data_IF_431431402514
#
_entry.id   IF_431431402514
#
_cell.length_a   1.000
_cell.length_b   1.000
_cell.length_c   1.000
_cell.angle_alpha   90.00
_cell.angle_beta   90.00
_cell.angle_gamma   90.00
#
_symmetry.space_group_name_H-M   'P 1'
#
loop_
_entity.id
_entity.type
_entity.pdbx_description
1 polymer ?
#
# COMPACT_ATOMS: atom_id res chain seq x y z
N UNK A 1 -16.05 38.63 -22.47
CA UNK A 1 -14.29 38.07 -22.70
C UNK A 1 -14.74 36.67 -21.68
N UNK A 2 -15.15 35.52 -22.13
CA UNK A 2 -15.51 34.50 -21.58
C UNK A 2 -14.27 34.14 -20.90
N UNK A 3 -14.28 33.37 -19.24
CA UNK A 3 -13.34 32.69 -18.43
C UNK A 3 -13.68 31.74 -18.50
N UNK A 4 -12.96 30.97 -19.46
CA UNK A 4 -13.11 29.18 -19.20
C UNK A 4 -12.67 28.89 -17.91
N UNK A 5 -13.79 27.91 -16.88
CA UNK A 5 -13.03 27.51 -15.91
C UNK A 5 -12.62 26.06 -16.53
N UNK A 6 -11.53 25.94 -16.43
CA UNK A 6 -11.08 24.75 -16.20
C UNK A 6 -11.70 23.85 -15.88
N UNK A 7 -12.83 22.81 -15.56
CA UNK A 7 -13.37 21.41 -14.42
C UNK A 7 -11.58 20.29 -14.73
N UNK A 8 -11.57 19.96 -13.39
CA UNK A 8 -11.18 19.05 -12.99
C UNK A 8 -11.92 17.69 -13.54
N UNK A 9 -11.00 17.35 -14.25
CA UNK A 9 -11.19 15.67 -15.17
C UNK A 9 -11.92 14.55 -13.63
N UNK A 10 -10.92 14.51 -12.56
CA UNK A 10 -11.26 13.86 -11.58
C UNK A 10 -12.87 13.15 -11.47
N UNK A 11 -12.96 12.08 -11.08
CA UNK A 11 -14.81 11.75 -10.78
C UNK A 11 -15.24 12.25 -9.17
N UNK A 12 -14.02 12.49 -8.89
CA UNK A 12 -14.49 12.81 -7.18
C UNK A 12 -14.59 14.31 -6.88
N UNK A 13 -13.92 15.10 -8.24
CA UNK A 13 -14.40 16.65 -8.72
C UNK A 13 -15.49 16.82 -9.47
N UNK A 14 -16.22 16.02 -9.87
CA UNK A 14 -17.10 15.88 -10.38
C UNK A 14 -18.35 15.63 -9.69
N UNK A 15 -18.21 15.28 -8.23
CA UNK A 15 -19.44 15.33 -7.64
C UNK A 15 -19.61 16.29 -6.65
N UNK A 16 -19.21 17.35 -6.81
CA UNK A 16 -19.27 18.92 -6.29
C UNK A 16 -20.45 19.39 -5.97
N UNK A 17 -21.46 19.39 -6.57
CA UNK A 17 -22.66 19.90 -6.76
C UNK A 17 -23.61 19.11 -6.35
N UNK A 18 -23.60 17.72 -5.81
CA UNK A 18 -24.46 16.66 -5.03
C UNK A 18 -24.48 17.50 -3.57
N UNK A 19 -25.88 17.69 -3.72
CA UNK A 19 -26.63 18.26 -1.90
C UNK A 19 -26.19 17.55 -0.72
N UNK A 20 -26.02 18.66 0.12
CA UNK A 20 -25.64 18.33 1.67
C UNK A 20 -26.49 17.57 2.36
N UNK A 21 -27.30 16.55 1.85
CA UNK A 21 -28.35 15.94 2.20
C UNK A 21 -28.05 14.30 1.86
N UNK A 22 -27.22 14.41 3.05
CA UNK A 22 -27.59 12.36 3.23
C UNK A 22 -28.79 11.81 3.11
N UNK A 23 -28.65 10.80 2.12
CA UNK A 23 -30.07 9.57 2.14
C UNK A 23 -30.38 9.14 3.49
N UNK A 24 -31.51 9.35 3.84
CA UNK A 24 -31.98 9.01 5.33
C UNK A 24 -31.88 7.29 5.56
N UNK A 25 -31.86 6.78 4.22
CA UNK A 25 -31.62 5.29 4.23
C UNK A 25 -30.47 4.59 4.11
N UNK A 26 -29.59 5.15 4.52
CA UNK A 26 -28.23 4.97 5.09
C UNK A 26 -28.13 4.44 6.67
N UNK A 27 -28.84 5.37 7.43
CA UNK A 27 -29.21 5.02 9.15
C UNK A 27 -30.01 4.27 9.04
N UNK A 28 -30.75 3.38 8.00
CA UNK A 28 -31.34 2.37 8.80
C UNK A 28 -30.50 0.97 8.35
N UNK A 29 -29.43 0.93 7.78
CA UNK A 29 -28.84 -0.40 7.32
C UNK A 29 -28.12 -0.55 7.99
N UNK A 30 -27.10 -0.10 9.29
CA UNK A 30 -26.40 0.30 10.18
C UNK A 30 -26.37 0.11 11.60
N UNK A 31 -26.65 -0.83 12.07
CA UNK A 31 -26.80 -0.61 13.74
C UNK A 31 -25.58 -0.31 14.01
N UNK A 32 -25.42 0.80 14.44
CA UNK A 32 -24.08 1.29 15.17
C UNK A 32 -23.65 2.95 14.50
N UNK A 33 -24.19 3.36 14.02
CA UNK A 33 -24.14 4.88 13.83
C UNK A 33 -24.73 5.63 14.26
N UNK A 34 -24.08 6.21 15.54
CA UNK A 34 -24.71 6.64 16.43
C UNK A 34 -24.64 8.68 16.36
N UNK A 35 -24.18 9.05 15.72
CA UNK A 35 -24.55 10.63 14.97
C UNK A 35 -24.57 11.04 13.36
N UNK A 36 -25.04 12.45 13.47
CA UNK A 36 -24.77 12.50 12.10
C UNK A 36 -23.64 12.78 11.17
N UNK A 37 -22.34 13.23 12.21
CA UNK A 37 -20.96 13.13 11.45
C UNK A 37 -20.90 11.91 10.98
N UNK A 38 -20.99 10.85 11.70
CA UNK A 38 -20.78 9.46 11.36
C UNK A 38 -21.30 9.10 10.32
N UNK A 39 -22.54 9.29 9.83
CA UNK A 39 -23.44 8.98 8.68
C UNK A 39 -22.60 9.94 7.51
N UNK A 40 -22.04 11.13 7.57
CA UNK A 40 -21.32 11.42 6.56
C UNK A 40 -19.84 11.26 6.67
N UNK A 41 -19.41 10.87 7.65
CA UNK A 41 -17.98 9.97 7.24
C UNK A 41 -18.19 8.78 6.36
N UNK A 42 -19.09 7.86 6.76
CA UNK A 42 -19.80 6.88 6.28
C UNK A 42 -20.10 6.58 5.03
N UNK A 43 -21.07 7.96 4.75
CA UNK A 43 -21.14 8.16 3.18
C UNK A 43 -20.19 8.71 2.44
N UNK A 44 -19.35 9.36 3.05
CA UNK A 44 -17.76 9.61 2.32
C UNK A 44 -17.04 8.39 1.60
N UNK A 45 -16.90 7.53 2.69
CA UNK A 45 -16.12 6.56 2.51
C UNK A 45 -16.82 5.84 1.32
N UNK A 46 -18.20 5.15 1.47
CA UNK A 46 -18.60 4.60 0.07
C UNK A 46 -18.86 5.66 -1.49
N UNK A 47 -18.33 6.60 -1.25
CA UNK A 47 -18.69 7.26 -2.52
C UNK A 47 -17.57 7.84 -2.78
N UNK A 48 -16.26 7.96 -2.44
CA UNK A 48 -14.97 8.47 -2.38
C UNK A 48 -14.10 7.70 -1.68
N UNK A 49 -13.84 7.60 -0.58
CA UNK A 49 -12.43 6.60 0.16
C UNK A 49 -12.41 5.28 -0.59
N UNK A 50 -13.24 4.38 -0.86
CA UNK A 50 -13.41 3.02 -1.40
C UNK A 50 -12.57 3.13 -3.04
N UNK A 51 -12.93 3.61 -3.65
CA UNK A 51 -12.46 4.10 -5.36
C UNK A 51 -11.46 4.30 -5.34
N UNK A 52 -10.46 4.56 -4.13
CA UNK A 52 -8.78 5.07 -4.21
C UNK A 52 -7.97 3.52 -4.07
N UNK A 53 -8.77 2.96 -3.36
CA UNK A 53 -8.03 1.72 -2.89
C UNK A 53 -7.73 0.43 -3.73
N UNK A 54 -8.44 0.60 -4.57
CA UNK A 54 -8.27 -1.15 -5.54
C UNK A 54 -8.92 -0.62 -7.22
N UNK A 55 -7.97 -1.14 -8.25
CA UNK A 55 -8.11 -1.20 -10.13
C UNK A 55 -9.71 -1.10 -9.55
N UNK A 56 -9.68 0.15 -10.68
CA UNK A 56 -11.15 -0.32 -11.47
C UNK A 56 -11.75 -1.71 -11.80
N UNK A 57 -12.80 -1.75 -11.33
CA UNK A 57 -13.78 -2.79 -11.26
C UNK A 57 -14.54 -2.85 -12.55
N UNK A 58 -14.65 -3.51 -13.74
CA UNK A 58 -15.50 -3.66 -14.93
C UNK A 58 -17.08 -4.15 -14.85
N UNK A 59 -17.17 -4.74 -13.14
CA UNK A 59 -18.39 -5.09 -13.17
C UNK A 59 -19.46 -4.33 -11.93
N UNK A 60 -19.60 -2.88 -12.06
CA UNK A 60 -19.51 -1.62 -11.11
C UNK A 60 -19.86 -2.00 -9.73
N UNK A 61 -19.60 -3.50 -9.34
CA UNK A 61 -18.95 -3.83 -7.42
C UNK A 61 -17.54 -3.03 -7.80
N UNK A 62 -17.83 -2.27 -6.33
CA UNK A 62 -16.14 -2.12 -5.54
C UNK A 62 -15.40 -3.13 -4.84
N UNK A 63 -15.13 -3.94 -4.70
CA UNK A 63 -14.28 -5.04 -4.13
C UNK A 63 -14.45 -4.71 -2.66
N UNK A 64 -14.37 -3.10 -2.24
CA UNK A 64 -14.03 -3.04 -0.61
C UNK A 64 -15.46 -2.45 -0.37
N UNK A 65 -16.26 -2.53 -1.40
CA UNK A 65 -17.79 -2.09 -0.55
C UNK A 65 -18.05 -3.56 -0.34
N UNK A 66 -18.06 -4.34 -1.36
CA UNK A 66 -19.00 -6.05 -1.34
C UNK A 66 -18.50 -6.47 0.27
N UNK A 67 -16.92 -6.28 0.55
CA UNK A 67 -16.41 -7.06 1.47
C UNK A 67 -16.45 -6.69 2.53
N UNK A 68 -16.01 -4.95 2.97
CA UNK A 68 -16.08 -4.13 3.99
C UNK A 68 -17.08 -3.48 4.70
N UNK A 69 -18.66 -3.73 3.77
CA UNK A 69 -19.73 -2.89 4.72
C UNK A 69 -20.28 -4.49 4.88
N UNK A 70 -21.00 -5.37 4.63
CA UNK A 70 -21.38 -6.28 5.61
C UNK A 70 -20.55 -6.61 6.84
N UNK A 71 -18.93 -6.82 6.62
CA UNK A 71 -18.14 -6.78 8.06
C UNK A 71 -18.48 -5.61 9.16
N UNK A 72 -18.78 -4.09 8.03
CA UNK A 72 -19.07 -2.84 8.83
C UNK A 72 -20.57 -3.48 9.90
N UNK A 73 -21.34 -3.85 9.31
CA UNK A 73 -23.19 -4.05 9.81
C UNK A 73 -22.32 -4.89 10.89
N UNK A 74 -22.05 -6.00 11.21
CA UNK A 74 -21.45 -7.04 11.73
C UNK A 74 -20.55 -6.84 12.85
N UNK A 75 -19.23 -6.26 12.52
CA UNK A 75 -18.56 -5.61 13.99
C UNK A 75 -18.12 -4.42 13.77
N UNK A 76 -18.51 -3.88 14.95
CA UNK A 76 -18.54 -2.63 15.62
C UNK A 76 -16.56 -1.95 15.16
N UNK A 77 -15.86 -2.68 15.38
CA UNK A 77 -14.41 -2.26 15.16
C UNK A 77 -14.30 -2.30 13.84
N UNK A 78 -14.74 -2.59 12.91
CA UNK A 78 -14.56 -1.96 11.44
C UNK A 78 -15.44 -1.04 11.06
N UNK A 79 -16.55 -1.29 11.43
CA UNK A 79 -17.25 -0.02 11.10
C UNK A 79 -16.51 1.45 11.45
N UNK A 80 -16.20 1.31 12.77
CA UNK A 80 -15.42 2.64 13.33
C UNK A 80 -14.23 2.92 12.75
N UNK A 81 -13.32 1.46 12.37
CA UNK A 81 -12.11 2.07 11.30
C UNK A 81 -12.69 2.88 10.09
N UNK A 82 -13.89 2.28 9.28
CA UNK A 82 -14.18 2.63 8.04
C UNK A 82 -14.71 4.39 8.17
N UNK A 83 -15.14 4.57 9.31
CA UNK A 83 -15.69 6.22 9.58
C UNK A 83 -14.38 6.84 9.96
N UNK A 84 -13.22 6.22 10.85
CA UNK A 84 -12.03 6.94 11.34
C UNK A 84 -11.46 7.44 9.06
N UNK A 85 -11.48 6.58 8.61
CA UNK A 85 -10.79 6.68 7.08
C UNK A 85 -11.03 7.77 6.39
N UNK A 86 -12.84 7.30 6.60
CA UNK A 86 -13.80 7.98 5.86
C UNK A 86 -13.38 10.23 6.50
N UNK A 87 -13.63 9.57 7.58
CA UNK A 87 -13.02 11.19 8.55
C UNK A 87 -11.78 12.07 7.61
N UNK A 88 -10.97 11.38 8.06
CA UNK A 88 -9.73 11.30 7.45
C UNK A 88 -9.59 12.02 6.13
N UNK A 89 -10.09 11.49 5.36
CA UNK A 89 -9.98 11.89 3.63
C UNK A 89 -11.01 12.73 3.53
N UNK A 90 -11.96 12.93 4.23
CA UNK A 90 -12.46 13.88 4.17
C UNK A 90 -11.90 15.23 4.30
N UNK A 91 -11.26 15.35 5.45
CA UNK A 91 -10.67 16.22 6.36
C UNK A 91 -9.88 17.08 5.04
N UNK A 92 -9.40 15.88 4.18
CA UNK A 92 -8.44 16.70 3.27
C UNK A 92 -8.74 17.20 2.14
N UNK A 93 -9.85 17.05 1.95
CA UNK A 93 -11.09 17.66 0.75
C UNK A 93 -11.14 18.96 1.17
N UNK A 94 -11.58 19.41 2.74
CA UNK A 94 -12.57 20.07 3.17
C UNK A 94 -11.74 21.60 3.46
N UNK A 95 -11.83 23.01 2.93
CA UNK A 95 -11.75 24.04 3.41
C UNK A 95 -12.91 24.48 4.13
N UNK A 96 -12.56 24.09 5.58
CA UNK A 96 -13.16 23.84 6.48
C UNK A 96 -12.93 24.98 7.77
N UNK A 97 -13.57 25.65 8.20
CA UNK A 97 -14.14 27.00 9.46
C UNK A 97 -13.53 26.11 10.35
N UNK A 98 -12.67 26.73 10.97
CA UNK A 98 -11.80 26.51 12.32
C UNK A 98 -12.44 25.41 13.30
N UNK A 99 -13.53 26.27 13.09
CA UNK A 99 -14.99 25.21 14.52
C UNK A 99 -15.16 24.08 14.15
N UNK A 100 -15.99 24.13 12.22
CA UNK A 100 -15.98 22.76 12.02
C UNK A 100 -14.48 21.47 11.79
N UNK A 101 -13.51 22.01 11.43
CA UNK A 101 -12.09 21.33 11.72
C UNK A 101 -12.02 21.04 13.20
N UNK A 102 -12.07 21.76 14.62
CA UNK A 102 -12.12 21.17 15.38
C UNK A 102 -13.14 20.07 16.11
N UNK A 103 -14.14 20.18 15.55
CA UNK A 103 -15.83 18.87 15.64
C UNK A 103 -15.35 18.15 14.96
N UNK A 104 -14.85 17.95 13.50
CA UNK A 104 -14.06 16.70 13.01
C UNK A 104 -13.17 16.23 13.44
N UNK A 105 -12.05 16.72 13.79
CA UNK A 105 -11.03 16.51 14.64
C UNK A 105 -11.57 15.33 16.06
N UNK A 106 -12.49 15.81 17.03
CA UNK A 106 -12.33 15.56 18.08
C UNK A 106 -13.12 14.35 17.82
N UNK A 107 -14.60 14.07 16.90
CA UNK A 107 -15.08 12.84 16.68
C UNK A 107 -13.97 12.00 15.91
N UNK A 108 -13.47 11.96 15.05
CA UNK A 108 -11.91 11.29 14.32
C UNK A 108 -11.65 10.77 15.53
N UNK A 109 -11.04 11.95 16.51
CA UNK A 109 -10.31 10.56 17.51
C UNK A 109 -10.79 9.98 18.58
N UNK A 110 -12.07 10.43 19.06
CA UNK A 110 -13.00 9.71 19.96
C UNK A 110 -13.07 7.68 18.84
N UNK A 111 -13.54 7.99 17.57
CA UNK A 111 -13.84 6.83 16.71
C UNK A 111 -12.65 6.13 17.14
N UNK A 112 -11.54 6.47 16.61
CA UNK A 112 -10.04 5.67 16.66
C UNK A 112 -10.14 4.73 17.88
N UNK A 113 -9.81 6.04 19.01
CA UNK A 113 -9.73 5.41 20.17
C UNK A 113 -10.66 4.48 20.59
N UNK A 114 -12.30 4.51 20.40
CA UNK A 114 -13.06 2.86 20.19
C UNK A 114 -12.83 2.18 19.61
N UNK A 115 -11.88 2.30 18.74
CA UNK A 115 -11.41 1.05 17.67
C UNK A 115 -10.99 0.52 18.16
N UNK A 116 -9.50 0.94 18.86
CA UNK A 116 -8.32 0.44 19.54
C UNK A 116 -8.84 -0.41 20.47
N UNK A 117 -9.67 -0.11 21.47
CA UNK A 117 -10.38 -0.47 22.77
C UNK A 117 -11.02 -1.88 22.49
N UNK A 118 -11.89 -1.65 21.31
CA UNK A 118 -12.35 -2.80 20.84
C UNK A 118 -11.48 -3.74 19.99
N UNK A 119 -10.41 -3.62 18.99
CA UNK A 119 -9.15 -4.45 18.63
C UNK A 119 -8.99 -5.14 19.51
N UNK A 120 -8.11 -4.27 20.99
CA UNK A 120 -7.83 -5.09 22.31
C UNK A 120 -8.75 -6.22 22.72
N UNK A 121 -10.17 -5.24 22.79
CA UNK A 121 -10.92 -6.29 23.62
C UNK A 121 -10.91 -7.73 22.44
N UNK A 122 -11.64 -7.86 21.30
CA UNK A 122 -11.84 -8.42 20.32
C UNK A 122 -10.83 -9.97 20.50
N UNK A 123 -9.33 -9.64 19.94
CA UNK A 123 -7.84 -9.92 20.34
C UNK A 123 -8.09 -10.62 21.57
N UNK A 124 -7.91 -10.28 22.84
CA UNK A 124 -8.06 -11.01 23.68
C UNK A 124 -9.59 -12.17 24.04
N UNK A 125 -10.60 -11.84 23.57
CA UNK A 125 -11.69 -12.66 23.26
C UNK A 125 -11.39 -14.07 22.53
N UNK A 126 -10.41 -13.57 21.09
CA UNK A 126 -10.56 -14.68 20.24
C UNK A 126 -9.80 -15.62 20.78
N UNK A 127 -8.81 -15.64 22.17
CA UNK A 127 -7.95 -17.00 22.45
C UNK A 127 -8.53 -17.79 23.05
N UNK A 128 -10.25 -17.62 23.48
CA UNK A 128 -11.28 -18.36 24.24
C UNK A 128 -12.14 -18.99 22.93
N UNK A 129 -12.18 -18.70 21.57
CA UNK A 129 -12.42 -19.26 20.60
C UNK A 129 -12.09 -20.68 19.99
N UNK A 130 -12.82 -21.63 20.02
CA UNK A 130 -12.23 -22.66 19.15
C UNK A 130 -11.88 -22.56 17.90
N UNK A 131 -10.43 -23.26 17.25
CA UNK A 131 -9.57 -23.12 16.30
C UNK A 131 -10.13 -23.48 15.28
N UNK A 132 -11.38 -24.08 15.32
CA UNK A 132 -11.93 -24.99 13.97
C UNK A 132 -13.05 -24.06 14.23
N UNK A 133 -13.71 -23.21 14.26
CA UNK A 133 -15.13 -22.56 14.19
C UNK A 133 -14.96 -21.18 13.41
N UNK A 134 -16.47 -21.78 12.26
CA UNK A 134 -16.20 -20.51 11.56
C UNK A 134 -16.47 -18.92 12.07
N UNK A 135 -16.67 -18.93 13.22
CA UNK A 135 -16.86 -17.73 14.24
C UNK A 135 -15.04 -16.92 14.76
N UNK A 136 -14.05 -17.59 14.66
CA UNK A 136 -13.28 -17.57 15.03
C UNK A 136 -12.40 -16.93 13.84
N UNK A 137 -12.73 -17.81 12.23
CA UNK A 137 -12.56 -17.05 11.13
C UNK A 137 -13.47 -15.42 10.56
N UNK A 138 -14.43 -15.46 11.04
CA UNK A 138 -14.78 -14.27 11.24
C UNK A 138 -14.27 -12.96 11.58
N UNK A 139 -14.09 -13.06 12.66
CA UNK A 139 -13.25 -12.72 13.82
C UNK A 139 -11.53 -12.05 13.65
N UNK A 140 -11.00 -13.30 12.67
CA UNK A 140 -9.75 -12.98 12.14
C UNK A 140 -9.90 -11.64 10.74
N UNK A 141 -10.93 -12.23 9.98
CA UNK A 141 -10.99 -11.03 9.04
C UNK A 141 -11.70 -9.97 9.29
N UNK A 142 -12.35 -9.74 10.65
CA UNK A 142 -12.71 -8.47 10.90
C UNK A 142 -11.65 -7.68 11.37
N UNK A 143 -11.08 -8.43 12.48
CA UNK A 143 -9.68 -8.25 13.03
C UNK A 143 -8.66 -7.46 11.66
N UNK A 144 -8.68 -8.15 10.83
CA UNK A 144 -7.43 -8.22 9.65
C UNK A 144 -7.92 -6.63 8.78
N UNK A 145 -9.50 -6.55 8.31
CA UNK A 145 -10.02 -5.41 7.60
C UNK A 145 -9.72 -4.49 8.64
N UNK A 146 -10.14 -4.14 10.07
CA UNK A 146 -10.27 -3.02 10.82
C UNK A 146 -8.70 -2.74 10.98
N UNK A 147 -7.93 -3.41 11.20
CA UNK A 147 -5.96 -2.79 10.82
C UNK A 147 -6.01 -2.27 9.73
N UNK A 148 -6.31 -2.85 8.78
CA UNK A 148 -6.07 -2.70 7.25
C UNK A 148 -6.64 -1.44 6.94
N UNK A 149 -7.75 -0.97 7.55
CA UNK A 149 -8.32 0.02 7.07
C UNK A 149 -7.81 1.49 7.94
N UNK A 150 -7.25 0.75 9.55
CA UNK A 150 -6.54 2.01 10.18
C UNK A 150 -5.07 1.95 10.05
N UNK A 151 -4.00 1.19 8.90
CA UNK A 151 -3.69 1.77 8.59
C UNK A 151 -3.14 2.73 7.06
N UNK A 152 -4.10 2.23 6.13
CA UNK A 152 -5.13 3.59 5.58
C UNK A 152 -4.72 4.95 6.16
N UNK A 153 -5.43 4.67 7.25
CA UNK A 153 -5.94 6.17 7.94
C UNK A 153 -4.74 6.54 8.15
N UNK A 154 -4.00 6.45 8.89
CA UNK A 154 -2.22 6.98 8.99
C UNK A 154 -1.83 7.49 7.83
N UNK A 155 -1.93 6.57 6.90
CA UNK A 155 -1.50 7.12 5.65
C UNK A 155 -2.35 8.23 4.88
N UNK A 156 -3.53 8.16 4.86
CA UNK A 156 -4.25 9.83 5.21
C UNK A 156 -4.03 10.68 5.70
N UNK A 157 -3.45 10.53 7.13
CA UNK A 157 -3.19 11.59 7.91
C UNK A 157 -1.55 11.96 7.55
N UNK A 158 -1.34 11.38 6.97
CA UNK A 158 0.22 11.63 6.81
C UNK A 158 1.47 11.21 7.92
N UNK A 159 1.02 10.32 8.42
CA UNK A 159 2.08 10.27 9.77
C UNK A 159 3.49 9.82 9.78
N UNK A 160 4.08 10.01 10.11
CA UNK A 160 5.37 10.06 9.57
C UNK A 160 6.15 9.55 10.99
N UNK A 161 5.32 8.90 11.80
CA UNK A 161 5.75 8.07 12.99
C UNK A 161 5.94 6.61 12.86
N UNK A 162 6.14 5.90 13.44
CA UNK A 162 5.94 4.23 13.66
C UNK A 162 4.26 3.76 13.55
N UNK A 163 3.62 4.64 13.95
CA UNK A 163 2.03 4.49 14.02
C UNK A 163 1.73 2.97 12.74
N UNK A 164 1.99 3.53 11.33
CA UNK A 164 1.07 2.82 10.15
C UNK A 164 2.09 1.42 10.45
N UNK A 165 3.02 1.41 10.62
CA UNK A 165 3.78 -0.13 11.08
C UNK A 165 3.33 -0.92 12.01
N UNK A 166 2.89 -0.45 13.36
CA UNK A 166 2.29 -0.93 14.33
C UNK A 166 1.07 -1.40 13.69
N UNK A 167 0.11 -0.44 12.97
CA UNK A 167 -1.13 -1.13 12.15
C UNK A 167 -0.60 -2.21 11.33
N UNK A 168 -0.07 -2.10 10.54
CA UNK A 168 0.32 -3.19 9.72
C UNK A 168 0.64 -4.43 10.20
N UNK A 169 2.25 -4.26 11.19
CA UNK A 169 2.34 -5.57 12.22
C UNK A 169 1.40 -6.51 12.51
N UNK A 170 0.44 -5.63 13.29
CA UNK A 170 -0.69 -5.99 13.45
C UNK A 170 -1.73 -7.02 13.04
N UNK A 171 -1.66 -6.29 11.71
CA UNK A 171 -2.71 -6.86 10.48
C UNK A 171 -1.93 -8.25 10.01
N UNK A 172 0.01 -8.21 9.90
CA UNK A 172 0.42 -9.33 9.88
C UNK A 172 0.33 -10.60 10.81
N UNK A 173 0.26 -9.95 12.14
CA UNK A 173 0.19 -11.01 13.55
C UNK A 173 -0.87 -12.06 13.18
N UNK A 174 -2.11 -11.17 12.69
CA UNK A 174 -4.04 -11.80 12.31
C UNK A 174 -3.30 -12.88 11.45
N UNK A 175 -2.65 -12.55 10.08
CA UNK A 175 -2.46 -13.39 8.97
C UNK A 175 -1.53 -14.55 9.48
N UNK A 176 -0.22 -14.61 10.31
CA UNK A 176 0.87 -15.33 10.38
C UNK A 176 -0.19 -16.20 11.76
N UNK A 177 -0.51 -15.62 12.82
CA UNK A 177 -1.33 -16.49 13.30
C UNK A 177 -2.03 -18.12 13.21
N UNK A 178 -2.70 -17.61 11.61
CA UNK A 178 -3.41 -18.43 11.50
C UNK A 178 -2.22 -19.54 10.36
N UNK A 179 -1.53 -18.78 9.77
CA UNK A 179 -0.88 -19.38 8.92
C UNK A 179 -0.03 -20.27 10.14
N UNK A 180 0.39 -20.52 11.42
CA UNK A 180 1.14 -21.23 12.06
C UNK A 180 0.39 -21.81 13.29
N UNK A 181 -0.89 -21.48 13.20
CA UNK A 181 -2.09 -22.52 13.53
C UNK A 181 -2.56 -23.51 12.73
N UNK A 182 -2.13 -23.58 11.37
CA UNK A 182 -2.23 -24.36 10.36
C UNK A 182 -0.92 -25.46 9.95
N UNK A 183 0.04 -25.28 10.51
CA UNK A 183 0.90 -26.00 9.92
C UNK A 183 1.11 -27.07 11.28
N UNK A 184 0.63 -26.39 12.22
CA UNK A 184 0.58 -27.38 13.31
C UNK A 184 1.59 -27.72 14.59
N UNK A 185 1.94 -28.21 15.34
CA UNK A 185 3.22 -27.91 16.46
C UNK A 185 4.20 -29.01 15.12
N UNK A 186 5.36 -28.72 14.70
CA UNK A 186 5.98 -29.56 13.79
C UNK A 186 6.89 -30.08 14.69
N UNK A 187 7.29 -30.89 15.09
CA UNK A 187 7.65 -32.59 15.97
C UNK A 187 9.36 -32.25 15.45
N UNK A 188 9.93 -31.73 14.20
CA UNK A 188 11.50 -31.80 13.25
C UNK A 188 12.04 -30.94 13.88
N UNK A 189 13.29 -30.97 14.17
CA UNK A 189 14.49 -29.68 14.08
C UNK A 189 15.82 -30.16 13.34
N UNK A 190 15.04 -30.01 12.20
CA UNK A 190 15.85 -30.10 10.95
C UNK A 190 16.30 -28.71 10.33
N UNK A 191 17.89 -27.98 10.08
CA UNK A 191 18.13 -26.81 9.67
C UNK A 191 17.06 -25.95 8.76
N UNK A 192 15.93 -25.85 8.49
CA UNK A 192 15.22 -24.82 7.64
C UNK A 192 15.76 -23.74 8.00
N UNK A 193 15.91 -23.06 6.74
CA UNK A 193 16.72 -21.97 6.39
C UNK A 193 15.56 -20.90 7.30
N UNK A 194 15.39 -19.87 8.40
CA UNK A 194 14.62 -19.04 9.09
C UNK A 194 13.83 -17.96 7.50
N UNK A 195 12.89 -18.78 6.98
CA UNK A 195 12.26 -18.52 5.87
C UNK A 195 10.53 -18.12 6.05
N UNK A 196 10.31 -16.79 6.04
CA UNK A 196 8.99 -16.49 6.35
C UNK A 196 7.96 -17.55 5.52
N UNK A 197 6.80 -17.72 5.66
CA UNK A 197 5.72 -18.10 4.74
C UNK A 197 5.36 -17.57 3.30
N UNK A 198 5.50 -19.12 2.63
CA UNK A 198 5.28 -18.68 1.14
C UNK A 198 3.92 -18.16 0.58
N UNK A 199 3.83 -17.03 -0.08
CA UNK A 199 2.34 -16.73 -0.86
C UNK A 199 1.34 -17.62 -0.81
N UNK A 200 1.77 -18.83 -1.55
CA UNK A 200 0.81 -20.10 -1.64
C UNK A 200 -0.10 -20.47 -0.34
N UNK A 201 0.64 -20.68 0.24
CA UNK A 201 0.19 -21.08 1.73
C UNK A 201 -0.63 -19.84 2.41
N UNK A 202 -0.53 -18.72 2.52
CA UNK A 202 -1.32 -17.35 2.91
C UNK A 202 -2.55 -17.32 1.85
N UNK A 203 -2.33 -17.88 0.57
CA UNK A 203 -3.87 -17.57 -0.21
C UNK A 203 -4.52 -19.00 0.10
N UNK A 204 -4.04 -20.27 0.68
CA UNK A 204 -4.99 -21.33 1.07
C UNK A 204 -5.49 -20.90 2.68
N UNK A 205 -5.23 -20.38 3.37
CA UNK A 205 -5.53 -19.95 4.57
C UNK A 205 -7.30 -19.80 4.69
N UNK A 206 -7.73 -19.32 3.78
CA UNK A 206 -9.31 -19.15 3.31
C UNK A 206 -9.99 -18.14 3.96
N UNK A 207 -9.30 -17.25 3.96
CA UNK A 207 -9.46 -15.55 4.31
C UNK A 207 -10.30 -15.15 2.61
N UNK A 208 -10.81 -14.46 3.19
CA UNK A 208 -11.87 -13.13 1.67
C UNK A 208 -10.54 -13.17 0.41
N UNK A 209 -10.65 -13.22 -0.95
CA UNK A 209 -9.59 -13.54 -1.65
C UNK A 209 -9.05 -11.89 -1.89
N UNK A 210 -10.59 -11.04 -1.72
CA UNK A 210 -10.04 -9.98 -2.15
C UNK A 210 -8.88 -8.89 -0.71
N UNK A 211 -9.37 -9.65 0.80
CA UNK A 211 -8.38 -8.98 1.48
C UNK A 211 -7.69 -9.53 2.04
N UNK A 212 -6.82 -10.78 1.01
CA UNK A 212 -5.50 -11.31 1.03
C UNK A 212 -4.61 -10.88 0.03
N UNK A 213 -5.46 -10.22 -0.98
CA UNK A 213 -4.95 -9.56 -2.06
C UNK A 213 -4.15 -8.01 -1.55
N UNK A 214 -5.46 -6.94 -0.83
CA UNK A 214 -5.13 -6.32 -0.26
C UNK A 214 -3.71 -6.00 1.03
N UNK A 215 -3.84 -7.20 1.72
CA UNK A 215 -2.87 -7.45 3.04
C UNK A 215 -1.67 -7.63 1.87
N UNK A 216 -1.62 -8.49 1.20
CA UNK A 216 -0.35 -8.81 0.55
C UNK A 216 0.32 -7.21 0.18
N UNK A 217 -0.38 -7.07 -1.33
CA UNK A 217 -0.53 -5.54 -2.13
C UNK A 217 0.85 -4.59 -0.69
N UNK A 218 -0.08 -4.40 0.79
CA UNK A 218 0.36 -3.57 1.35
C UNK A 218 1.74 -4.21 2.32
N UNK A 219 1.84 -5.21 2.13
CA UNK A 219 2.58 -6.03 3.49
C UNK A 219 3.85 -6.04 2.97
N UNK A 220 3.99 -6.14 1.43
CA UNK A 220 4.96 -6.51 0.73
C UNK A 220 5.58 -5.30 0.36
N UNK A 221 5.09 -3.91 0.04
CA UNK A 221 5.42 -2.70 -0.32
C UNK A 221 5.95 -1.95 0.85
N UNK A 222 5.23 -2.26 2.22
CA UNK A 222 5.82 -1.70 3.14
C UNK A 222 7.21 -2.26 3.69
N UNK A 223 8.03 -3.33 2.97
CA UNK A 223 9.14 -3.45 3.07
C UNK A 223 10.20 -2.92 2.44
N UNK A 224 9.67 -2.06 1.25
CA UNK A 224 10.60 -0.90 0.56
C UNK A 224 11.44 0.09 1.21
N UNK A 225 10.22 1.00 2.77
CA UNK A 225 10.24 1.57 3.46
C UNK A 225 11.19 1.22 4.92
N UNK A 226 10.49 0.02 5.70
CA UNK A 226 10.47 -1.11 6.66
C UNK A 226 11.52 -1.92 6.84
N UNK A 227 12.84 -2.14 7.35
CA UNK A 227 13.49 -3.08 7.30
C UNK A 227 13.15 -4.41 8.13
N UNK A 228 12.81 -5.22 7.97
CA UNK A 228 12.48 -6.33 8.80
C UNK A 228 13.81 -7.88 8.25
N UNK A 229 13.41 -8.78 9.08
CA UNK A 229 14.43 -9.80 9.37
C UNK A 229 13.75 -10.77 8.12
N UNK A 230 14.33 -12.10 7.12
CA UNK A 230 13.58 -12.47 6.11
C UNK A 230 12.91 -13.47 7.17
N UNK A 231 12.92 -13.70 7.98
CA UNK A 231 11.85 -14.64 8.51
C UNK A 231 10.50 -14.02 9.02
N UNK A 232 10.39 -12.64 8.56
CA UNK A 232 9.17 -11.94 8.75
C UNK A 232 8.54 -11.13 7.32
N UNK A 233 9.49 -11.73 6.17
CA UNK A 233 9.25 -11.45 4.91
C UNK A 233 8.34 -12.82 4.44
N UNK A 234 7.11 -12.08 3.66
CA UNK A 234 6.19 -13.28 2.61
C UNK A 234 7.87 -13.96 1.62
N UNK A 235 7.80 -14.86 1.36
CA UNK A 235 8.44 -15.40 0.34
C UNK A 235 7.76 -15.85 -1.19
N UNK A 236 8.15 -14.87 -2.03
CA UNK A 236 7.21 -15.48 -2.96
C UNK A 236 8.24 -15.97 -4.00
N UNK A 237 8.06 -16.67 -4.92
CA UNK A 237 8.74 -17.62 -5.97
C UNK A 237 7.77 -17.18 -7.35
N UNK A 238 8.86 -16.82 -8.27
CA UNK A 238 8.21 -16.18 -9.52
C UNK A 238 8.16 -17.66 -10.45
N UNK A 239 6.74 -18.56 -10.50
CA UNK A 239 6.51 -20.00 -10.81
C UNK A 239 7.57 -19.57 -12.80
N UNK A 240 8.39 -19.95 -13.05
CA UNK A 240 8.21 -19.59 -14.63
C UNK A 240 7.23 -20.31 -15.73
N UNK A 241 5.99 -21.09 -15.39
CA UNK A 241 4.88 -21.45 -16.17
C UNK A 241 3.43 -21.18 -15.32
N UNK A 242 3.13 -20.08 -14.16
CA UNK A 242 2.24 -19.75 -13.53
C UNK A 242 1.52 -18.55 -15.14
N UNK A 243 1.26 -19.37 -15.97
CA UNK A 243 -0.09 -18.01 -16.43
C UNK A 243 -0.63 -17.42 -15.91
N UNK A 244 -1.09 -16.12 -16.03
CA UNK A 244 -1.49 -15.51 -14.80
C UNK A 244 -2.95 -15.95 -14.92
N UNK A 245 -3.32 -16.50 -13.19
CA UNK A 245 -4.70 -17.52 -13.59
C UNK A 245 -5.98 -16.83 -14.09
N UNK A 246 -6.14 -17.17 -15.09
CA UNK A 246 -7.40 -15.32 -15.58
C UNK A 246 -8.94 -15.97 -15.15
N UNK A 247 -9.21 -16.75 -14.03
CA UNK A 247 -10.05 -17.08 -13.73
C UNK A 247 -10.46 -15.93 -12.33
N UNK A 248 -8.58 -15.36 -12.38
CA UNK A 248 -9.19 -14.81 -10.42
C UNK A 248 -8.75 -13.02 -10.96
N UNK A 249 -9.33 -12.20 -10.43
CA UNK A 249 -10.01 -11.10 -10.70
C UNK A 249 -9.17 -9.90 -10.05
N UNK A 250 -7.59 -9.40 -10.70
CA UNK A 250 -7.06 -8.58 -9.92
C UNK A 250 -7.54 -7.40 -9.79
N UNK A 251 -7.61 -7.10 -8.24
CA UNK A 251 -8.05 -6.04 -7.43
C UNK A 251 -6.92 -5.26 -6.74
N UNK A 252 -5.72 -5.66 -6.82
CA UNK A 252 -4.56 -4.88 -6.22
C UNK A 252 -3.46 -5.21 -7.13
N UNK A 253 -2.61 -4.01 -7.76
CA UNK A 253 -1.86 -3.85 -8.65
C UNK A 253 -0.87 -4.95 -8.66
N UNK A 254 -0.02 -5.51 -9.48
CA UNK A 254 1.45 -6.23 -9.29
C UNK A 254 1.18 -7.52 -8.63
N UNK A 255 0.03 -7.66 -7.90
CA UNK A 255 -0.62 -9.21 -7.53
C UNK A 255 0.16 -10.25 -7.92
N UNK A 256 -1.48 -10.25 -8.84
CA UNK A 256 -1.24 -11.26 -10.01
C UNK A 256 -0.60 -11.09 -11.15
N UNK A 257 0.03 -10.42 -11.76
CA UNK A 257 0.78 -10.28 -12.61
C UNK A 257 2.41 -10.29 -12.57
N UNK A 258 2.71 -11.29 -11.13
CA UNK A 258 4.43 -11.01 -10.49
C UNK A 258 5.22 -9.56 -10.07
N UNK A 259 4.66 -8.45 -10.20
CA UNK A 259 5.60 -7.59 -10.51
C UNK A 259 6.12 -7.52 -8.68
N UNK A 260 4.67 -7.96 -7.77
CA UNK A 260 4.79 -7.48 -6.14
C UNK A 260 5.69 -9.06 -6.12
N UNK A 261 5.98 -10.21 -6.64
CA UNK A 261 6.93 -10.85 -6.22
C UNK A 261 8.08 -10.82 -6.32
N UNK A 262 8.53 -9.75 -7.59
CA UNK A 262 9.91 -9.41 -7.61
C UNK A 262 10.42 -8.31 -6.65
N UNK A 263 8.80 -7.56 -6.14
CA UNK A 263 9.63 -6.38 -5.01
C UNK A 263 9.49 -7.70 -3.51
N UNK A 264 8.89 -8.39 -3.56
CA UNK A 264 9.35 -9.11 -2.38
C UNK A 264 10.72 -9.97 -2.19
N UNK A 265 11.30 -10.78 -3.24
CA UNK A 265 12.61 -11.13 -3.56
C UNK A 265 13.30 -9.86 -3.48
N UNK A 266 13.42 -8.53 -4.22
CA UNK A 266 14.66 -7.71 -3.61
C UNK A 266 14.07 -7.20 -2.22
N UNK A 267 13.05 -7.39 -1.52
CA UNK A 267 13.27 -6.86 0.29
C UNK A 267 14.37 -7.99 1.09
N UNK A 268 13.67 -9.39 0.52
CA UNK A 268 14.75 -10.35 1.15
C UNK A 268 16.15 -10.30 0.38
N UNK A 269 16.37 -10.19 -0.37
CA UNK A 269 18.24 -10.13 -0.97
C UNK A 269 18.65 -8.96 0.00
N UNK A 270 17.34 -7.37 0.21
CA UNK A 270 18.34 -6.71 1.11
C UNK A 270 18.41 -6.79 2.62
N UNK A 271 17.46 -7.69 3.36
CA UNK A 271 17.68 -8.10 4.39
C UNK A 271 18.77 -8.91 4.54
N UNK A 272 19.85 -10.06 3.55
CA UNK A 272 20.53 -10.83 3.56
C UNK A 272 21.97 -10.02 3.06
N UNK A 273 21.73 -8.46 2.64
CA UNK A 273 22.72 -7.74 2.28
C UNK A 273 23.22 -7.09 3.29
N UNK A 274 22.16 -6.35 4.52
CA UNK A 274 22.20 -5.73 5.21
C UNK A 274 23.19 -6.84 7.02
N UNK A 275 22.72 -8.26 7.28
CA UNK A 275 22.80 -8.98 8.16
C UNK A 275 24.31 -9.80 7.60
N UNK A 276 24.19 -10.02 6.37
CA UNK A 276 26.18 -10.62 6.81
C UNK A 276 26.84 -9.54 5.58
N UNK A 277 28.06 -8.87 5.59
CA UNK A 277 28.92 -8.82 4.80
C UNK A 277 29.89 -9.53 3.88
N UNK A 278 30.01 -10.71 4.67
CA UNK A 278 30.69 -11.52 4.04
C UNK A 278 30.00 -12.56 3.08
N UNK A 279 28.77 -11.84 2.70
CA UNK A 279 28.24 -13.47 1.59
C UNK A 279 28.08 -12.66 0.39
N UNK A 280 28.95 -11.68 0.21
CA UNK A 280 29.10 -10.44 -1.14
C UNK A 280 28.69 -11.63 -2.52
N UNK A 281 28.99 -12.67 -2.56
CA UNK A 281 29.08 -13.92 -3.85
C UNK A 281 27.57 -14.21 -4.14
N UNK A 282 26.75 -14.72 -2.84
CA UNK A 282 25.30 -15.29 -2.36
C UNK A 282 24.35 -14.14 -2.81
N UNK A 283 24.85 -12.55 -2.23
CA UNK A 283 23.57 -11.67 -2.48
C UNK A 283 23.93 -11.17 -4.11
N UNK A 284 25.14 -11.28 -4.63
CA UNK A 284 25.15 -10.72 -6.38
C UNK A 284 24.65 -12.32 -7.26
N UNK A 285 24.83 -13.61 -6.80
CA UNK A 285 24.04 -14.64 -7.19
C UNK A 285 22.34 -14.87 -7.28
N UNK A 286 22.01 -14.06 -6.37
CA UNK A 286 20.38 -13.40 -5.77
C UNK A 286 20.19 -12.66 -6.82
N UNK A 287 20.91 -11.32 -6.85
CA UNK A 287 20.60 -10.16 -7.61
C UNK A 287 20.47 -10.74 -9.59
N UNK A 288 21.17 -11.52 -9.60
CA UNK A 288 21.73 -11.96 -11.03
C UNK A 288 20.22 -12.73 -11.33
N UNK A 289 19.81 -13.55 -10.68
CA UNK A 289 18.21 -14.07 -10.57
C UNK A 289 17.55 -13.33 -10.78
N UNK A 290 17.13 -12.15 -10.09
CA UNK A 290 16.28 -11.21 -10.21
C UNK A 290 16.38 -10.14 -11.31
N UNK A 291 17.07 -9.99 -11.87
CA UNK A 291 17.29 -8.65 -12.88
C UNK A 291 16.97 -9.92 -14.32
N UNK A 292 17.31 -11.66 -13.98
CA UNK A 292 16.81 -11.89 -14.96
C UNK A 292 15.44 -12.29 -15.25
N UNK A 293 14.64 -12.42 -13.93
CA UNK A 293 13.73 -12.15 -14.08
C UNK A 293 12.55 -11.01 -14.45
N UNK A 294 13.22 -9.49 -14.13
CA UNK A 294 13.26 -8.79 -14.46
C UNK A 294 13.07 -8.63 -15.87
N UNK A 295 14.15 -8.79 -16.87
CA UNK A 295 14.28 -9.13 -18.08
C UNK A 295 13.66 -9.73 -18.98
N UNK A 296 13.16 -11.24 -18.15
CA UNK A 296 12.00 -11.91 -18.94
C UNK A 296 10.79 -11.55 -18.51
N UNK A 297 10.28 -10.76 -18.35
CA UNK A 297 8.96 -10.29 -17.24
C UNK A 297 8.43 -9.96 -18.71
N UNK A 298 6.73 -10.18 -19.09
CA UNK A 298 6.39 -9.27 -20.03
C UNK A 298 5.02 -9.95 -19.75
N UNK A 299 4.08 -8.14 -20.18
CA UNK A 299 2.53 -8.56 -19.85
C UNK A 299 2.34 -9.74 -21.18
N UNK A 300 0.99 -10.09 -21.06
CA UNK A 300 0.16 -11.01 -21.99
C UNK A 300 -0.25 -10.29 -22.92
N UNK A 301 -0.18 -10.38 -24.75
CA UNK A 301 -0.84 -9.50 -25.55
C UNK A 301 -2.27 -9.31 -25.54
N UNK A 302 -3.35 -9.43 -24.90
CA UNK A 302 -4.37 -9.86 -24.87
C UNK A 302 -5.02 -8.29 -24.18
N UNK A 303 -5.13 -7.56 -25.30
CA UNK A 303 -6.06 -6.16 -24.99
C UNK A 303 -5.81 -5.38 -23.78
N UNK A 304 -4.69 -5.74 -23.35
CA UNK A 304 -4.15 -4.78 -21.92
C UNK A 304 -4.02 -2.87 -22.87
N UNK A 305 -4.82 -2.30 -21.87
CA UNK A 305 -4.42 -0.89 -21.77
C UNK A 305 -2.92 -0.47 -21.93
N UNK A 306 -3.16 1.01 -22.66
CA UNK A 306 -1.58 1.30 -23.04
C UNK A 306 -0.81 2.03 -21.10
N UNK A 307 -2.32 2.57 -20.48
CA UNK A 307 -1.84 3.03 -19.19
C UNK A 307 -1.51 2.16 -18.75
N UNK A 308 -2.14 0.90 -18.15
CA UNK A 308 -1.66 -0.82 -17.53
C UNK A 308 -0.58 -1.05 -17.87
N UNK A 309 0.47 -1.08 -19.57
CA UNK A 309 1.58 -1.32 -19.88
C UNK A 309 2.64 -0.40 -19.35
N UNK A 310 2.43 1.44 -19.28
CA UNK A 310 3.20 2.53 -18.45
C UNK A 310 3.05 2.06 -17.18
N UNK A 311 2.36 1.95 -16.46
CA UNK A 311 2.30 1.61 -14.99
C UNK A 311 3.26 0.28 -14.77
N UNK A 312 3.06 -0.78 -15.07
CA UNK A 312 4.16 -2.17 -15.45
C UNK A 312 5.38 -1.19 -15.76
N UNK A 313 5.75 -0.59 -16.53
CA UNK A 313 6.88 -0.05 -17.16
C UNK A 313 7.90 0.93 -15.83
N UNK A 314 6.75 1.28 -15.25
CA UNK A 314 7.11 2.28 -14.39
C UNK A 314 7.78 1.57 -12.55
N UNK A 315 6.39 0.17 -12.77
CA UNK A 315 6.98 -0.68 -11.79
C UNK A 315 8.45 -1.55 -11.81
N UNK A 316 8.62 -1.74 -13.47
CA UNK A 316 10.24 -2.35 -13.71
C UNK A 316 11.48 -1.44 -13.30
N UNK A 317 10.91 -0.31 -14.01
CA UNK A 317 12.25 0.74 -13.40
C UNK A 317 12.45 1.04 -12.12
N UNK A 318 11.56 1.04 -11.02
CA UNK A 318 11.50 0.90 -10.03
C UNK A 318 12.20 0.04 -9.49
N UNK A 319 12.00 -1.00 -9.57
CA UNK A 319 12.78 -2.73 -9.41
C UNK A 319 14.22 -2.88 -9.13
N UNK A 320 14.28 -2.14 -10.67
CA UNK A 320 15.59 -2.46 -11.15
C UNK A 320 16.52 -1.53 -10.65
N UNK A 321 15.99 -0.04 -10.43
CA UNK A 321 16.54 1.03 -9.82
C UNK A 321 16.78 0.66 -8.41
N UNK A 322 15.92 0.10 -8.00
CA UNK A 322 15.93 -0.57 -6.29
C UNK A 322 17.06 -1.48 -6.00
N UNK A 323 16.77 -2.69 -7.41
CA UNK A 323 18.29 -4.09 -6.65
C UNK A 323 19.37 -3.24 -7.14
N UNK A 324 19.77 -2.26 -8.04
CA UNK A 324 20.88 -1.65 -8.14
C UNK A 324 21.45 -1.23 -7.43
N UNK A 325 20.22 -0.27 -6.51
CA UNK A 325 21.14 0.63 -5.38
C UNK A 325 21.65 -0.37 -4.51
N UNK A 326 21.15 -1.69 -4.19
CA UNK A 326 21.35 -2.83 -2.92
C UNK A 326 23.19 -3.29 -3.87
N UNK A 327 22.88 -3.61 -4.72
CA UNK A 327 24.42 -4.26 -5.41
C UNK A 327 25.31 -3.71 -5.30
N UNK A 328 25.00 -2.06 -5.82
CA UNK A 328 25.61 -1.32 -6.32
C UNK A 328 25.75 0.62 -5.80
N UNK A 329 25.60 0.60 -4.44
CA UNK A 329 24.96 1.42 -3.38
C UNK A 329 25.76 2.99 -4.05
N UNK A 330 27.02 3.01 -4.46
CA UNK A 330 27.90 4.33 -4.64
C UNK A 330 27.79 4.47 -6.04
N UNK A 331 26.91 3.89 -6.95
CA UNK A 331 26.77 4.11 -8.56
C UNK A 331 25.37 4.93 -8.86
N UNK A 332 24.38 5.83 -8.43
CA UNK A 332 23.60 6.35 -8.67
C UNK A 332 23.73 7.37 -10.00
N UNK A 333 24.74 7.68 -10.53
CA UNK A 333 24.64 8.08 -11.54
C UNK A 333 25.58 7.54 -12.67
N UNK A 334 24.71 5.92 -12.64
CA UNK A 334 25.03 5.22 -13.90
C UNK A 334 24.48 5.40 -14.61
N UNK A 335 24.93 4.83 -16.28
CA UNK A 335 23.61 5.40 -17.11
C UNK A 335 22.83 4.32 -17.50
N UNK A 336 22.68 3.50 -16.94
CA UNK A 336 21.56 1.98 -16.97
C UNK A 336 20.50 2.69 -15.67
N UNK A 337 20.84 3.39 -14.48
CA UNK A 337 20.21 3.66 -13.70
C UNK A 337 19.76 4.68 -14.02
N UNK A 338 20.24 6.19 -14.96
CA UNK A 338 19.71 7.08 -15.17
C UNK A 338 18.74 6.88 -16.49
N UNK A 339 18.74 5.91 -17.47
CA UNK A 339 17.97 5.36 -18.27
C UNK A 339 16.65 5.15 -17.56
N UNK A 340 16.75 4.17 -16.87
CA UNK A 340 15.40 3.55 -16.01
C UNK A 340 14.86 4.24 -15.38
N UNK A 341 15.54 5.70 -14.84
CA UNK A 341 14.90 6.99 -14.18
C UNK A 341 14.25 7.22 -15.38
N UNK A 342 14.62 7.73 -16.54
CA UNK A 342 14.04 8.44 -17.45
C UNK A 342 12.90 7.72 -18.01
N UNK A 343 12.84 6.80 -18.81
CA UNK A 343 11.66 5.66 -18.74
C UNK A 343 10.62 5.33 -18.23
N UNK A 344 11.18 5.00 -16.82
CA UNK A 344 10.10 5.18 -15.36
C UNK A 344 9.25 6.23 -15.47
N UNK A 345 10.03 7.47 -15.19
CA UNK A 345 8.87 9.02 -15.22
C UNK A 345 8.45 9.30 -16.82
N UNK A 346 8.64 8.71 -17.52
CA UNK A 346 7.93 9.01 -19.27
C UNK A 346 7.21 8.03 -18.97
N UNK A 347 6.69 6.83 -18.76
CA UNK A 347 5.61 5.58 -18.54
C UNK A 347 4.90 6.84 -17.63
N UNK A 348 4.99 6.97 -16.18
CA UNK A 348 4.77 7.63 -15.46
C UNK A 348 3.87 8.61 -16.04
N UNK A 349 4.40 9.62 -16.23
CA UNK A 349 3.53 11.39 -17.37
C UNK A 349 2.57 10.49 -18.42
N UNK A 350 3.01 9.42 -19.00
CA UNK A 350 1.26 8.84 -20.21
C UNK A 350 0.40 8.38 -19.46
N UNK A 351 0.71 7.62 -18.11
CA UNK A 351 -0.55 7.00 -17.19
C UNK A 351 -1.50 8.18 -17.34
N UNK A 352 -2.64 8.12 -17.80
CA UNK A 352 -3.95 9.02 -18.26
C UNK A 352 -5.19 8.31 -16.91
N UNK A 353 -5.28 7.09 -16.98
CA UNK A 353 -6.63 6.25 -15.84
C UNK A 353 -6.40 6.78 -14.13
N UNK A 354 -7.55 7.10 -14.03
CA UNK A 354 -7.31 7.88 -12.80
C UNK A 354 -7.09 6.84 -11.80
N UNK A 355 -7.67 5.26 -11.91
CA UNK A 355 -7.57 4.03 -11.12
C UNK A 355 -6.34 3.91 -10.67
N UNK A 356 -5.60 4.15 -11.98
CA UNK A 356 -3.70 3.62 -11.79
C UNK A 356 -3.07 4.79 -10.62
N UNK A 357 -4.06 5.65 -10.77
CA UNK A 357 -2.50 6.49 -9.88
C UNK A 357 -2.97 5.60 -8.14
N UNK A 358 -3.58 5.40 -8.15
CA UNK A 358 -3.79 4.25 -7.03
C UNK A 358 -2.13 4.15 -6.66
N UNK A 359 -1.28 3.21 -7.29
CA UNK A 359 -0.77 2.29 -6.93
C UNK A 359 0.88 3.02 -7.87
N UNK A 360 0.84 4.28 -8.17
CA UNK A 360 2.04 4.59 -8.88
C UNK A 360 2.89 5.44 -7.42
N UNK A 361 2.18 5.38 -5.86
CA UNK A 361 3.47 5.94 -5.04
C UNK A 361 4.96 5.47 -4.93
N UNK A 362 4.55 3.82 -5.10
CA UNK A 362 6.01 3.01 -4.91
C UNK A 362 7.21 3.54 -6.25
N UNK A 363 6.60 3.69 -7.20
CA UNK A 363 7.60 3.24 -8.43
C UNK A 363 7.74 4.98 -8.46
N UNK A 364 7.21 6.64 -8.30
CA UNK A 364 7.06 7.73 -8.09
C UNK A 364 8.53 7.56 -6.71
N UNK A 365 8.14 6.95 -5.74
CA UNK A 365 9.19 6.86 -4.56
C UNK A 365 10.73 6.75 -4.93
N UNK A 366 10.92 5.34 -5.26
CA UNK A 366 12.16 4.48 -5.59
C UNK A 366 12.71 5.23 -6.64
N UNK A 367 11.80 5.93 -8.11
CA UNK A 367 12.71 6.90 -9.13
C UNK A 367 12.89 7.84 -8.76
N UNK A 368 12.03 8.77 -7.43
CA UNK A 368 12.26 10.21 -7.38
C UNK A 368 13.58 10.10 -6.91
N UNK A 369 13.93 8.81 -5.61
CA UNK A 369 15.64 8.85 -5.10
C UNK A 369 16.34 8.91 -5.74
N UNK A 370 16.67 8.22 -7.17
CA UNK A 370 16.96 8.21 -8.15
C UNK A 370 17.35 9.43 -8.96
N UNK A 371 16.85 10.33 -9.01
CA UNK A 371 16.47 11.52 -9.87
C UNK A 371 18.11 12.10 -9.55
N UNK A 372 18.84 12.36 -10.33
CA UNK A 372 20.01 13.48 -10.31
C UNK A 372 19.90 14.62 -10.71
N UNK A 373 18.98 14.50 -12.26
CA UNK A 373 18.93 15.71 -13.05
C UNK A 373 17.63 16.59 -12.42
N UNK A 374 17.95 17.91 -13.00
CA UNK A 374 16.84 18.92 -12.78
C UNK A 374 15.92 18.60 -13.40
N UNK A 375 15.73 18.00 -14.50
CA UNK A 375 14.21 17.92 -15.46
C UNK A 375 13.84 16.43 -14.58
N UNK A 376 14.01 15.31 -14.50
CA UNK A 376 13.96 14.27 -13.86
C UNK A 376 13.36 14.52 -12.28
N UNK A 377 13.84 15.70 -11.52
CA UNK A 377 13.24 16.10 -10.10
C UNK A 377 12.03 16.66 -10.66
N UNK A 378 12.17 17.62 -11.90
CA UNK A 378 10.81 17.98 -12.00
C UNK A 378 9.24 17.29 -12.26
N UNK A 379 9.62 16.42 -13.37
CA UNK A 379 8.54 15.55 -13.58
C UNK A 379 8.46 14.77 -11.99
N UNK A 380 9.34 14.34 -11.31
CA UNK A 380 8.98 13.62 -10.10
C UNK A 380 8.35 14.40 -9.25
N UNK A 381 8.14 15.34 -9.08
CA UNK A 381 7.45 16.52 -8.62
C UNK A 381 6.30 16.60 -8.73
N UNK A 382 5.76 16.23 -10.27
CA UNK A 382 4.74 16.70 -11.06
C UNK A 382 3.82 15.14 -10.63
N UNK A 383 4.42 14.05 -10.40
CA UNK A 383 3.85 13.05 -10.40
C UNK A 383 3.39 12.53 -8.81
N UNK A 384 4.25 13.36 -8.23
CA UNK A 384 3.89 13.59 -6.39
C UNK A 384 2.42 14.77 -6.27
N UNK A 385 2.76 15.43 -6.57
CA UNK A 385 1.58 16.42 -7.13
C UNK A 385 0.24 15.79 -7.76
N UNK A 386 0.17 15.14 -8.60
CA UNK A 386 -0.67 14.20 -9.54
C UNK A 386 -0.82 13.17 -8.27
N UNK A 387 -0.70 12.12 -7.82
CA UNK A 387 -0.91 11.25 -6.32
C UNK A 387 -1.61 12.12 -5.58
N UNK A 388 -1.11 12.89 -5.08
CA UNK A 388 -1.78 13.71 -4.06
C UNK A 388 -3.03 14.48 -4.21
N UNK A 389 -3.27 14.91 -5.00
CA UNK A 389 -4.61 15.73 -5.77
C UNK A 389 -5.48 14.13 -6.22
N UNK A 390 -4.94 13.00 -6.45
CA UNK A 390 -6.06 12.11 -6.69
C UNK A 390 -6.43 11.43 -5.34
N UNK A 391 -5.64 11.13 -4.72
CA UNK A 391 -5.59 10.16 -3.37
C UNK A 391 -6.19 10.87 -2.41
N UNK A 392 -6.04 12.45 -2.03
CA UNK A 392 -5.70 12.80 -1.22
C UNK A 392 -5.07 12.36 0.43
N UNK A 393 -4.01 11.57 -0.16
CA UNK A 393 -3.77 10.89 1.01
C UNK A 393 -2.14 11.67 1.50
N UNK A 394 -2.07 11.94 2.18
CA UNK A 394 -1.10 13.05 3.38
C UNK A 394 0.46 12.43 2.88
N UNK A 395 0.56 10.96 2.96
CA UNK A 395 1.68 10.25 3.04
C UNK A 395 2.29 10.56 1.74
N UNK A 396 2.04 11.14 1.09
CA UNK A 396 2.42 11.51 -1.06
C UNK A 396 3.66 12.35 -0.18
N UNK A 397 2.58 13.63 0.76
CA UNK A 397 3.99 14.87 1.06
C UNK A 397 4.84 14.27 1.77
N UNK A 398 5.35 13.51 2.70
CA UNK A 398 6.53 12.73 3.80
C UNK A 398 7.17 12.46 2.39
N UNK A 399 6.78 11.06 1.64
CA UNK A 399 7.61 10.85 0.24
C UNK A 399 8.18 11.88 -0.19
N UNK A 400 7.68 12.89 -0.40
CA UNK A 400 8.11 14.26 -1.03
C UNK A 400 9.58 14.99 -0.45
N UNK A 401 8.99 15.22 1.06
CA UNK A 401 10.20 15.65 1.94
C UNK A 401 11.52 14.74 1.99
N UNK A 402 11.10 13.12 1.76
CA UNK A 402 12.13 12.21 1.67
C UNK A 402 13.69 12.31 0.26
N UNK A 403 12.50 12.52 -0.64
CA UNK A 403 13.02 12.13 -2.20
C UNK A 403 13.69 13.68 -1.89
N UNK A 404 13.10 14.95 -1.64
CA UNK A 404 13.47 16.12 -1.50
C UNK A 404 15.27 16.26 -0.96
N UNK A 405 15.12 15.43 0.30
CA UNK A 405 16.61 15.62 0.71
C UNK A 405 17.46 14.51 0.25
N UNK A 406 17.15 13.60 -0.42
CA UNK A 406 17.76 12.76 -1.51
C UNK A 406 18.58 13.77 -2.69
N UNK A 407 17.71 14.51 -2.48
CA UNK A 407 18.12 15.24 -3.98
C UNK A 407 19.90 16.16 -3.25
N UNK A 408 18.89 17.03 -1.77
CA UNK A 408 20.05 17.92 -1.32
C UNK A 408 21.26 17.43 -0.61
N UNK A 409 21.37 15.79 -0.44
CA UNK A 409 22.74 14.99 -0.03
C UNK A 409 23.40 14.69 -1.40
N UNK A 410 22.55 14.32 -2.42
CA UNK A 410 23.41 13.89 -4.00
C UNK A 410 23.86 15.60 -4.31
N UNK A 411 23.37 16.85 -4.21
CA UNK A 411 23.63 17.57 -4.46
C UNK A 411 25.26 18.31 -3.68
N UNK A 412 25.15 18.11 -2.22
CA UNK A 412 26.05 17.81 -1.19
C UNK A 412 27.29 17.13 -1.62
N UNK A 413 27.44 16.20 -2.32
CA UNK A 413 28.42 15.32 -3.31
C UNK A 413 28.49 13.91 -1.95
N UNK A 414 27.07 13.20 -1.44
CA UNK A 414 26.85 12.38 -1.43
C UNK A 414 26.48 10.99 -2.28
N UNK A 415 27.35 10.29 -2.44
CA UNK A 415 27.51 9.23 -3.02
C UNK A 415 26.17 7.86 -3.23
N UNK A 416 25.60 7.83 -1.70
CA UNK A 416 24.59 7.41 -1.01
C UNK A 416 23.35 8.08 -0.85
N UNK A 417 23.11 8.98 -1.40
CA UNK A 417 21.89 9.97 -1.26
C UNK A 417 20.61 9.44 -2.01
N UNK A 418 20.34 8.06 -2.52
CA UNK A 418 19.63 7.40 -3.02
C UNK A 418 19.27 5.96 -1.54
N UNK A 419 19.82 6.01 -0.78
CA UNK A 419 19.60 5.24 0.24
C UNK A 419 18.68 5.86 1.51
N UNK A 420 17.31 5.72 1.05
CA UNK A 420 16.42 6.28 1.84
C UNK A 420 16.18 5.82 2.97
N UNK A 421 16.68 4.79 3.48
CA UNK A 421 16.98 4.20 4.78
C UNK A 421 17.06 4.76 5.88
N UNK A 422 19.01 5.07 5.60
CA UNK A 422 19.71 5.83 6.16
C UNK A 422 18.98 7.46 5.65
N UNK A 423 18.66 7.93 5.40
CA UNK A 423 17.85 9.16 5.17
C UNK A 423 16.94 9.66 6.49
N UNK A 424 15.46 8.59 6.26
CA UNK A 424 14.93 8.71 6.73
C UNK A 424 14.77 8.23 8.57
N UNK A 425 16.13 7.06 9.00
CA UNK A 425 16.87 7.08 10.09
C UNK A 425 17.53 8.64 10.51
N UNK A 426 18.05 9.55 10.03
CA UNK A 426 18.78 10.57 10.16
C UNK A 426 17.32 11.59 10.54
N UNK A 427 16.39 11.53 9.69
CA UNK A 427 15.12 12.44 9.91
C UNK A 427 14.21 11.94 10.67
N UNK A 428 14.67 10.91 11.72
CA UNK A 428 13.33 10.24 12.33
C UNK A 428 11.80 10.29 11.48
N UNK A 429 12.21 10.08 10.77
CA UNK A 429 10.29 9.77 9.66
C UNK A 429 10.67 8.60 8.87
N UNK A 430 9.46 8.14 8.91
CA UNK A 430 9.04 6.62 8.37
C UNK A 430 7.78 7.13 7.38
N UNK A 431 7.42 6.35 6.29
CA UNK A 431 6.83 6.56 5.35
C UNK A 431 6.18 5.13 4.49
N UNK A 432 4.87 4.96 4.33
CA UNK A 432 4.78 3.61 3.66
C UNK A 432 4.89 4.31 1.99
N UNK A 433 5.35 3.46 1.21
CA UNK A 433 5.27 3.69 -0.60
C UNK A 433 3.92 3.35 -1.08
N UNK A 434 2.91 2.40 -0.31
CA UNK A 434 1.80 2.18 -1.03
C UNK A 434 1.04 2.87 -1.48
#
# INVERSE_FOLDING_TARGET
MDTEQHRCPCPACQNRQASSTVPDEIGQILEGIESPLEKLFFFHFLHSTSHILTLPSDQNEDPVISVVTPMAAEHPMVLKAVLCLGASHMMNHMSSSDTEACMFAGEKQKLLQETEELQDSRVTALQDLDSRTQERRAEYEALLTSYLLLYLYELSEGTDDESWQVRLGRARDIVFSVWEEQQGESDEGDDEEDEGPDREELEELGFDGFLMQFFLYHDILASVTAQRPKSNLISCRLEASSSPNTDQKEHMFGVYNGLIDIISRIASLRSDANTAPLLQATVIAEAVGIWQDIDDWKLPDNGISEDYRNMCEAWIAAAFIWLFSIVYPDRIADEKVQTMVDRGLQCLSSVELPGLLSFTQFPVFVIGMACIQQQSRRVSKEQLYRIKEFRQFRNAQVCRVVIGSAWEAYDTGDGHSWDWIRLMEVQETNVSVT
#
